data_IF_510462919232
#
_entry.id   IF_510462919232
#
_cell.length_a   1.000
_cell.length_b   1.000
_cell.length_c   1.000
_cell.angle_alpha   90.00
_cell.angle_beta   90.00
_cell.angle_gamma   90.00
#
_symmetry.space_group_name_H-M   'P 1'
#
loop_
_entity.id
_entity.type
_entity.pdbx_description
1 polymer ?
#
# COMPACT_ATOMS: atom_id res chain seq x y z
N UNK A 1 -3.58 2.65 18.15
CA UNK A 1 -3.65 3.72 17.02
C UNK A 1 -4.38 2.85 15.29
N UNK A 2 -4.49 1.87 15.49
CA UNK A 2 -4.92 1.13 14.49
C UNK A 2 -7.13 1.28 14.61
N UNK A 3 -7.52 1.36 15.89
CA UNK A 3 -8.12 1.67 16.16
C UNK A 3 -9.03 3.04 15.93
N UNK A 4 -7.95 3.92 15.81
CA UNK A 4 -8.02 5.33 15.73
C UNK A 4 -8.14 5.74 14.28
N UNK A 5 -7.37 5.08 13.21
CA UNK A 5 -7.61 5.18 11.58
C UNK A 5 -8.86 4.52 11.49
N UNK A 6 -9.66 3.49 12.58
CA UNK A 6 -10.46 2.15 11.41
C UNK A 6 -11.73 2.94 12.04
N UNK A 7 -11.55 4.19 13.16
CA UNK A 7 -12.69 4.91 13.47
C UNK A 7 -12.76 6.48 12.36
N UNK A 8 -11.50 6.97 12.13
CA UNK A 8 -11.32 8.03 11.09
C UNK A 8 -12.18 7.44 10.05
N UNK A 9 -11.64 6.01 9.37
CA UNK A 9 -12.55 5.57 8.25
C UNK A 9 -13.99 5.67 8.70
N UNK A 10 -14.51 4.74 9.60
CA UNK A 10 -16.03 5.20 9.94
C UNK A 10 -16.81 6.19 9.98
N UNK A 11 -15.85 7.60 10.73
CA UNK A 11 -16.26 8.75 11.14
C UNK A 11 -16.66 9.26 9.20
N UNK A 12 -15.65 8.96 8.08
CA UNK A 12 -15.45 9.35 7.11
C UNK A 12 -16.45 9.08 6.55
N UNK A 13 -16.96 7.48 6.54
CA UNK A 13 -17.74 6.65 6.22
C UNK A 13 -19.11 7.35 6.49
N UNK A 14 -19.28 8.01 7.78
CA UNK A 14 -20.83 8.53 8.12
C UNK A 14 -20.27 9.98 7.32
N UNK A 15 -19.68 10.68 7.62
CA UNK A 15 -19.76 12.22 6.28
C UNK A 15 -19.90 11.78 4.51
N UNK A 16 -19.69 10.56 4.32
CA UNK A 16 -20.27 10.34 2.92
C UNK A 16 -21.70 9.57 3.29
N UNK A 17 -22.40 9.67 4.45
CA UNK A 17 -23.78 8.87 4.30
C UNK A 17 -24.84 10.41 4.70
N UNK A 18 -23.82 11.67 4.77
CA UNK A 18 -24.75 12.85 4.58
C UNK A 18 -25.15 13.70 3.22
N UNK A 19 -24.64 13.13 2.33
CA UNK A 19 -24.64 13.31 1.26
C UNK A 19 -25.84 13.35 0.36
N UNK A 20 -26.77 11.83 0.73
CA UNK A 20 -27.84 11.60 0.44
C UNK A 20 -29.27 12.75 1.28
N UNK A 21 -28.73 13.54 2.25
CA UNK A 21 -29.47 14.47 2.78
C UNK A 21 -29.62 15.81 2.44
N UNK A 22 -28.13 16.22 1.31
CA UNK A 22 -27.82 17.29 0.64
C UNK A 22 -29.26 17.25 -0.48
N UNK A 23 -29.37 15.43 -1.28
CA UNK A 23 -29.74 15.85 -2.36
C UNK A 23 -31.47 15.78 -2.22
N UNK A 24 -32.02 15.68 -0.99
CA UNK A 24 -33.08 16.20 0.01
C UNK A 24 -33.12 17.38 0.02
N UNK A 25 -32.44 18.13 0.15
CA UNK A 25 -32.70 19.45 0.68
C UNK A 25 -32.71 19.90 -0.93
N UNK A 26 -31.84 19.72 -1.82
CA UNK A 26 -31.86 19.94 -2.94
C UNK A 26 -33.42 19.48 -3.94
N UNK A 27 -33.77 18.72 -3.38
CA UNK A 27 -35.34 18.16 -4.26
C UNK A 27 -36.59 18.94 -3.18
N UNK A 28 -36.52 19.49 -2.23
CA UNK A 28 -36.96 20.63 -1.09
C UNK A 28 -37.06 21.64 -2.00
N UNK A 29 -35.97 21.94 -2.35
CA UNK A 29 -35.82 23.83 -3.10
C UNK A 29 -36.34 23.28 -4.80
N UNK A 30 -36.49 22.75 -4.80
CA UNK A 30 -36.82 22.25 -6.69
C UNK A 30 -38.35 22.36 -6.21
N UNK A 31 -38.81 21.73 -5.39
CA UNK A 31 -40.46 21.81 -5.02
C UNK A 31 -40.92 23.37 -4.18
N UNK A 32 -39.87 24.26 -3.98
CA UNK A 32 -40.28 25.20 -3.48
C UNK A 32 -40.30 26.28 -4.93
N UNK A 33 -39.37 25.58 -6.26
CA UNK A 33 -39.53 26.42 -7.48
C UNK A 33 -40.39 26.03 -8.27
N UNK A 34 -41.29 24.86 -8.04
CA UNK A 34 -42.08 24.40 -8.99
C UNK A 34 -43.61 25.20 -8.52
N UNK A 35 -43.63 25.39 -6.69
CA UNK A 35 -44.90 25.97 -6.23
C UNK A 35 -44.73 27.99 -6.94
N UNK A 36 -43.66 28.20 -6.50
CA UNK A 36 -43.71 29.53 -7.57
C UNK A 36 -44.12 29.46 -9.18
N UNK A 37 -43.45 29.07 -9.62
CA UNK A 37 -44.06 28.92 -10.95
C UNK A 37 -45.13 28.97 -11.56
N UNK A 38 -46.07 27.77 -10.25
CA UNK A 38 -47.36 27.73 -10.28
C UNK A 38 -48.25 28.82 -9.98
N UNK A 39 -47.78 29.60 -8.80
CA UNK A 39 -48.58 30.87 -8.87
C UNK A 39 -48.01 31.93 -9.70
N UNK A 40 -46.78 31.44 -10.77
CA UNK A 40 -46.82 32.79 -11.89
C UNK A 40 -47.79 32.22 -12.83
N UNK A 41 -48.28 31.13 -12.99
CA UNK A 41 -49.92 30.68 -14.39
C UNK A 41 -50.76 31.73 -14.05
N UNK A 42 -51.01 32.01 -15.62
CA UNK A 42 -52.28 33.46 -16.12
C UNK A 42 -53.71 32.95 -15.72
N UNK A 43 -54.00 31.11 -15.25
CA UNK A 43 -55.15 31.22 -14.72
C UNK A 43 -55.94 31.91 -13.57
N UNK A 44 -54.25 31.77 -13.09
CA UNK A 44 -55.27 32.32 -11.19
C UNK A 44 -55.23 33.64 -11.47
N UNK A 45 -54.43 35.08 -12.45
CA UNK A 45 -54.65 36.07 -12.42
C UNK A 45 -56.16 36.80 -13.19
N UNK A 46 -56.91 35.89 -13.81
CA UNK A 46 -58.14 36.47 -14.44
C UNK A 46 -59.47 36.08 -13.22
N UNK A 47 -59.13 35.57 -12.24
CA UNK A 47 -60.26 35.20 -11.30
C UNK A 47 -60.70 35.73 -10.11
N UNK A 48 -59.58 36.28 -9.64
CA UNK A 48 -59.72 37.04 -8.36
C UNK A 48 -59.87 38.45 -7.48
N UNK A 49 -60.78 38.19 -6.80
CA UNK A 49 -61.80 39.41 -5.59
C UNK A 49 -59.90 40.50 -5.04
N UNK A 50 -60.02 41.21 -4.46
CA UNK A 50 -58.50 42.35 -3.99
C UNK A 50 -58.29 41.05 -2.57
N UNK A 51 -59.08 40.43 -2.12
CA UNK A 51 -58.74 39.61 -1.31
C UNK A 51 -57.53 38.47 -1.33
N UNK A 52 -57.84 37.66 -2.49
CA UNK A 52 -57.25 36.68 -2.92
C UNK A 52 -55.79 37.01 -3.54
N UNK A 53 -56.04 38.33 -4.32
CA UNK A 53 -54.86 38.84 -4.62
C UNK A 53 -53.24 38.69 -3.69
N UNK A 54 -53.98 39.00 -2.99
CA UNK A 54 -53.04 39.72 -0.76
C UNK A 54 -52.71 38.16 -1.08
N UNK A 55 -53.29 36.81 -0.54
CA UNK A 55 -52.83 35.46 -0.37
C UNK A 55 -51.81 35.26 -1.23
N UNK A 56 -52.06 35.60 -2.53
CA UNK A 56 -51.12 34.94 -3.39
C UNK A 56 -49.67 35.57 -3.08
N UNK A 57 -49.96 36.60 -3.43
CA UNK A 57 -48.57 37.62 -2.74
C UNK A 57 -47.64 37.12 -1.62
N UNK A 58 -48.17 36.81 -0.69
CA UNK A 58 -47.79 36.39 0.76
C UNK A 58 -47.62 34.84 0.46
N UNK A 59 -47.94 34.18 -0.36
CA UNK A 59 -47.80 32.75 -0.96
C UNK A 59 -46.15 32.56 -1.46
N UNK A 60 -45.62 34.04 -2.39
CA UNK A 60 -45.08 33.88 -3.19
C UNK A 60 -43.62 34.10 -2.62
N UNK A 61 -43.72 35.24 -1.45
CA UNK A 61 -42.82 35.67 -0.72
C UNK A 61 -42.22 35.07 0.46
N UNK A 62 -43.14 34.05 0.66
CA UNK A 62 -42.63 32.57 1.95
C UNK A 62 -41.97 31.86 1.02
N UNK A 63 -42.22 31.48 -0.60
CA UNK A 63 -41.88 30.79 -1.25
C UNK A 63 -40.12 31.28 -1.52
N UNK A 64 -40.14 32.31 -1.77
CA UNK A 64 -38.87 32.94 -2.07
C UNK A 64 -38.07 33.02 -1.27
N UNK A 65 -38.39 33.42 0.44
CA UNK A 65 -38.05 33.38 1.47
C UNK A 65 -37.03 31.77 1.77
N UNK A 66 -38.27 31.01 1.86
CA UNK A 66 -37.90 29.69 1.70
C UNK A 66 -36.60 28.92 0.82
N UNK A 67 -37.24 28.88 -0.24
CA UNK A 67 -36.01 29.20 -1.60
C UNK A 67 -34.28 29.81 -1.10
N UNK A 68 -34.78 31.02 -0.90
CA UNK A 68 -33.31 31.76 -0.30
C UNK A 68 -32.43 30.90 0.70
N UNK A 69 -33.60 30.76 1.65
CA UNK A 69 -32.91 30.06 3.09
C UNK A 69 -32.49 28.66 2.62
N UNK A 70 -33.34 27.58 1.51
CA UNK A 70 -33.05 26.20 1.39
C UNK A 70 -31.84 26.47 0.85
N UNK A 71 -31.65 27.29 -0.28
CA UNK A 71 -29.75 27.65 -1.22
C UNK A 71 -28.93 27.92 0.06
N UNK A 72 -29.27 28.52 0.72
CA UNK A 72 -28.24 29.18 1.67
C UNK A 72 -27.78 27.94 2.51
N UNK A 73 -28.84 27.23 3.40
CA UNK A 73 -28.29 25.73 3.72
C UNK A 73 -27.70 24.98 3.37
N UNK A 74 -28.31 24.80 1.74
CA UNK A 74 -27.51 23.57 1.05
C UNK A 74 -25.69 24.10 0.60
N UNK A 75 -25.61 24.89 0.50
CA UNK A 75 -24.36 25.87 0.09
C UNK A 75 -23.28 25.52 1.53
N UNK A 76 -24.24 25.98 2.46
CA UNK A 76 -22.89 25.99 4.03
C UNK A 76 -23.35 24.31 4.43
N UNK A 77 -24.04 23.92 4.33
CA UNK A 77 -24.15 22.19 4.73
C UNK A 77 -23.13 21.42 3.59
N UNK A 78 -23.02 21.97 2.31
CA UNK A 78 -21.93 21.14 1.02
C UNK A 78 -20.74 21.03 1.71
N UNK A 79 -20.45 22.97 1.70
CA UNK A 79 -19.19 23.41 2.44
C UNK A 79 -18.39 22.53 3.47
N UNK A 80 -19.63 22.43 4.37
CA UNK A 80 -19.43 22.17 5.80
C UNK A 80 -18.77 20.62 5.61
N UNK A 81 -19.15 19.83 5.43
CA UNK A 81 -19.11 18.36 4.95
C UNK A 81 -17.90 18.13 4.12
N UNK A 82 -17.39 19.45 3.38
CA UNK A 82 -16.37 19.35 2.41
C UNK A 82 -15.02 19.37 2.93
N UNK A 83 -15.06 20.43 4.31
CA UNK A 83 -14.15 20.69 4.91
C UNK A 83 -13.71 19.88 6.15
N UNK A 84 -14.77 19.22 6.57
CA UNK A 84 -14.63 18.11 7.60
C UNK A 84 -13.46 17.13 6.79
N UNK A 85 -14.04 16.74 5.85
CA UNK A 85 -13.93 15.19 4.65
C UNK A 85 -12.49 15.77 4.73
N UNK A 86 -11.90 17.03 4.06
CA UNK A 86 -10.65 17.48 3.91
C UNK A 86 -9.54 17.09 5.68
N UNK A 87 -10.58 17.53 6.29
CA UNK A 87 -9.49 17.30 7.59
C UNK A 87 -9.19 16.04 8.27
N UNK A 88 -10.37 14.94 7.88
CA UNK A 88 -9.78 13.85 8.12
C UNK A 88 -8.87 12.97 7.97
N UNK A 89 -8.60 13.41 6.48
CA UNK A 89 -7.92 13.03 5.16
C UNK A 89 -6.35 13.47 5.65
N UNK A 90 -6.45 14.93 6.17
CA UNK A 90 -4.99 15.31 6.30
C UNK A 90 -5.09 14.73 7.91
N UNK A 91 -5.51 14.05 8.45
CA UNK A 91 -5.43 13.64 10.37
C UNK A 91 -4.86 12.44 9.97
N UNK A 92 -5.83 11.68 8.94
CA UNK A 92 -5.67 10.13 8.56
C UNK A 92 -4.21 10.22 8.29
N UNK A 93 -3.59 10.82 7.24
CA UNK A 93 -2.18 10.93 6.84
C UNK A 93 -1.21 11.06 7.85
N UNK A 94 -1.02 12.06 8.83
CA UNK A 94 -0.49 12.36 9.78
C UNK A 94 -0.63 11.47 10.45
N UNK A 95 -1.76 10.38 11.15
CA UNK A 95 -1.63 8.79 11.85
C UNK A 95 -0.61 8.12 11.47
N UNK A 96 -0.93 7.99 9.49
CA UNK A 96 -0.39 7.17 8.77
C UNK A 96 1.42 6.85 8.84
N UNK A 97 1.94 8.53 9.21
CA UNK A 97 3.04 8.65 9.52
C UNK A 97 3.53 8.52 10.96
N UNK A 98 3.01 8.54 11.71
CA UNK A 98 3.21 8.49 12.84
C UNK A 98 3.65 6.84 13.18
N UNK A 99 3.47 6.05 12.25
CA UNK A 99 3.72 4.48 11.93
C UNK A 99 5.10 4.25 11.28
N UNK A 100 5.67 5.48 10.39
CA UNK A 100 6.50 4.87 10.17
C UNK A 100 8.10 4.81 10.74
N UNK A 101 8.38 3.47 10.43
CA UNK A 101 9.85 3.04 11.27
C UNK A 101 10.79 3.02 10.27
N UNK A 102 12.21 3.37 10.80
CA UNK A 102 13.27 3.22 9.90
C UNK A 102 13.62 2.03 9.47
N UNK A 103 14.32 2.12 8.18
CA UNK A 103 14.48 0.80 7.87
C UNK A 103 15.71 0.16 8.30
N UNK A 104 16.28 1.12 9.05
CA UNK A 104 17.53 0.16 10.24
C UNK A 104 17.34 -0.97 10.99
N UNK A 105 15.92 -0.98 10.92
CA UNK A 105 15.11 -1.82 12.44
C UNK A 105 15.34 -3.46 11.85
N UNK A 106 15.18 -3.72 10.69
CA UNK A 106 15.65 -5.17 9.97
C UNK A 106 17.18 -5.16 9.98
N UNK A 107 18.27 -4.10 9.66
CA UNK A 107 19.33 -4.74 9.30
C UNK A 107 20.43 -5.29 10.48
N UNK A 108 20.05 -5.00 11.67
CA UNK A 108 20.60 -6.32 12.47
C UNK A 108 19.66 -7.64 12.55
N UNK A 109 19.19 -7.95 12.28
CA UNK A 109 18.45 -9.09 11.93
C UNK A 109 18.70 -9.97 10.69
N UNK A 110 18.92 -9.01 9.87
CA UNK A 110 19.58 -9.30 8.91
C UNK A 110 21.04 -9.80 8.76
N UNK A 111 21.95 -8.56 9.30
CA UNK A 111 23.48 -8.93 9.42
C UNK A 111 23.61 -10.37 10.39
N UNK A 112 22.73 -10.64 11.63
CA UNK A 112 22.64 -12.14 12.22
C UNK A 112 22.10 -13.02 11.38
N UNK A 113 21.30 -12.93 10.39
CA UNK A 113 21.02 -14.24 9.16
C UNK A 113 22.42 -14.53 8.88
N UNK A 114 22.74 -12.99 8.34
CA UNK A 114 23.80 -13.66 7.62
C UNK A 114 25.30 -13.97 7.97
N UNK A 115 25.51 -14.02 9.56
CA UNK A 115 26.74 -14.22 10.00
C UNK A 115 26.55 -15.89 10.31
N UNK A 116 25.15 -16.47 10.95
CA UNK A 116 25.09 -17.65 11.10
C UNK A 116 24.75 -18.69 10.52
N UNK A 117 24.52 -17.79 8.66
CA UNK A 117 23.87 -18.92 7.46
C UNK A 117 25.54 -19.18 7.20
N UNK A 118 26.55 -17.92 7.33
CA UNK A 118 28.10 -18.49 6.98
C UNK A 118 29.02 -19.14 7.88
N UNK A 119 28.53 -19.18 9.25
CA UNK A 119 29.18 -20.11 10.03
C UNK A 119 28.77 -21.41 9.58
N UNK A 120 27.57 -21.85 9.71
CA UNK A 120 27.02 -23.04 9.33
C UNK A 120 27.55 -23.77 7.96
N UNK A 121 27.91 -22.92 7.36
CA UNK A 121 28.46 -23.21 6.00
C UNK A 121 29.95 -23.12 6.06
N UNK A 122 30.55 -22.34 6.78
CA UNK A 122 32.17 -22.34 6.89
C UNK A 122 32.90 -21.52 6.22
N UNK A 123 32.19 -20.45 6.06
CA UNK A 123 32.34 -18.99 5.01
C UNK A 123 32.62 -17.96 6.33
N UNK A 124 33.19 -16.76 5.47
CA UNK A 124 33.43 -15.14 6.07
C UNK A 124 32.84 -14.45 5.13
N UNK A 125 31.38 -13.97 5.84
CA UNK A 125 30.60 -12.69 5.05
C UNK A 125 31.00 -11.28 6.26
N UNK A 126 30.74 -10.37 5.64
CA UNK A 126 30.64 -9.00 5.89
C UNK A 126 29.44 -8.55 5.61
N UNK A 127 28.01 -7.99 6.50
CA UNK A 127 27.12 -7.84 6.22
C UNK A 127 26.80 -5.89 6.36
N UNK A 128 26.47 -5.40 5.31
CA UNK A 128 26.27 -3.81 5.06
C UNK A 128 25.01 -3.69 4.87
N UNK A 129 24.53 -2.57 5.83
CA UNK A 129 22.67 -2.12 5.36
C UNK A 129 23.10 -0.25 5.23
N UNK A 130 21.99 -0.16 3.95
CA UNK A 130 22.37 1.14 3.20
C UNK A 130 21.02 1.89 3.22
N UNK A 131 20.88 3.10 3.65
CA UNK A 131 19.75 3.59 3.23
C UNK A 131 18.36 3.32 4.72
N UNK A 132 19.56 3.13 5.74
CA UNK A 132 18.33 2.97 6.81
C UNK A 132 17.65 3.79 7.54
N UNK A 133 17.80 5.17 7.19
CA UNK A 133 17.12 6.98 7.30
C UNK A 133 15.95 6.20 6.90
N UNK A 134 15.55 5.56 5.58
CA UNK A 134 13.95 5.66 5.10
C UNK A 134 13.26 4.99 5.95
N UNK A 135 11.81 6.09 6.16
CA UNK A 135 11.05 5.71 7.04
C UNK A 135 9.54 4.63 6.45
N UNK A 136 9.67 3.82 6.69
CA UNK A 136 8.41 3.09 6.10
C UNK A 136 7.27 2.72 7.13
N UNK A 137 6.30 2.11 6.69
CA UNK A 137 5.13 1.61 7.71
C UNK A 137 5.50 0.26 8.01
N UNK A 138 5.00 0.19 9.01
CA UNK A 138 5.34 -1.43 9.80
C UNK A 138 4.73 -2.86 8.98
N UNK A 139 3.74 -2.36 8.66
CA UNK A 139 2.95 -3.61 7.83
C UNK A 139 4.24 -3.44 6.68
N UNK A 140 4.29 -2.52 5.70
CA UNK A 140 5.11 -2.91 4.58
C UNK A 140 6.56 -3.40 5.16
N UNK A 141 6.91 -3.41 6.14
CA UNK A 141 8.42 -3.57 6.40
C UNK A 141 8.28 -5.08 6.97
N UNK A 142 7.49 -5.36 7.99
CA UNK A 142 7.13 -7.00 7.87
C UNK A 142 6.94 -8.09 6.97
N UNK A 143 6.46 -7.34 5.87
CA UNK A 143 6.20 -8.19 4.50
C UNK A 143 7.43 -8.56 3.78
N UNK A 144 8.42 -7.06 3.92
CA UNK A 144 9.27 -7.23 3.11
C UNK A 144 10.40 -8.32 4.21
N UNK A 145 10.21 -8.16 4.92
CA UNK A 145 11.26 -8.82 5.69
C UNK A 145 11.60 -10.25 6.09
N UNK A 146 10.25 -11.03 5.41
CA UNK A 146 10.78 -12.56 4.88
C UNK A 146 10.95 -12.80 4.16
N UNK A 147 11.13 -11.66 2.88
CA UNK A 147 11.13 -11.52 1.65
C UNK A 147 13.29 -11.47 1.75
N UNK A 148 13.89 -10.85 2.77
CA UNK A 148 15.21 -9.96 2.70
C UNK A 148 15.55 -11.20 3.70
N UNK A 149 15.36 -11.84 4.69
CA UNK A 149 15.49 -13.06 4.89
C UNK A 149 16.36 -14.33 3.78
N UNK A 150 15.05 -14.26 3.22
CA UNK A 150 15.50 -15.15 2.35
C UNK A 150 16.57 -14.71 0.90
N UNK A 151 16.49 -13.81 1.05
CA UNK A 151 17.55 -13.13 -0.09
C UNK A 151 18.98 -13.26 0.50
N UNK A 152 19.01 -12.90 1.67
CA UNK A 152 20.37 -12.22 2.58
C UNK A 152 21.06 -14.11 2.75
N UNK A 153 20.16 -15.26 3.03
CA UNK A 153 20.41 -16.27 3.16
C UNK A 153 20.87 -17.24 1.52
N UNK A 154 20.00 -17.08 0.84
CA UNK A 154 20.39 -17.15 -0.85
C UNK A 154 21.81 -16.93 -1.44
N UNK A 155 22.19 -15.86 -0.77
CA UNK A 155 23.25 -14.81 -1.09
C UNK A 155 24.44 -15.36 0.09
N UNK A 156 24.31 -15.60 0.66
CA UNK A 156 25.83 -16.43 1.42
C UNK A 156 25.34 -18.27 1.20
N UNK A 157 24.40 -18.60 1.09
CA UNK A 157 24.47 -19.89 0.79
C UNK A 157 25.57 -20.59 -0.54
N UNK A 158 24.80 -19.70 -1.51
CA UNK A 158 24.83 -20.12 -3.08
C UNK A 158 25.63 -18.98 -3.79
N UNK A 159 25.74 -17.45 -3.27
CA UNK A 159 26.86 -16.63 -3.91
C UNK A 159 27.83 -16.44 -3.44
N UNK A 160 28.16 -16.65 -1.90
CA UNK A 160 29.39 -16.43 -1.37
C UNK A 160 30.17 -17.63 -1.42
N UNK A 161 31.32 -17.77 -2.07
CA UNK A 161 32.44 -18.69 -2.29
C UNK A 161 33.18 -19.13 -0.54
N UNK A 162 33.60 -20.18 -0.21
CA UNK A 162 34.70 -20.43 1.03
C UNK A 162 35.57 -19.58 0.36
N UNK A 163 36.61 -19.24 1.61
CA UNK A 163 37.87 -18.43 1.98
C UNK A 163 38.34 -18.63 0.81
N UNK A 164 39.03 -20.25 0.45
CA UNK A 164 39.96 -20.25 -0.61
C UNK A 164 39.52 -20.45 -1.65
N UNK A 165 38.39 -20.37 -2.12
CA UNK A 165 38.20 -20.18 -3.78
C UNK A 165 38.06 -18.79 -4.12
N UNK A 166 37.41 -17.97 -3.25
CA UNK A 166 38.13 -16.75 -3.22
C UNK A 166 39.13 -16.20 -3.46
N UNK A 167 40.06 -16.34 -2.85
CA UNK A 167 41.31 -16.15 -2.85
C UNK A 167 42.15 -16.98 -3.98
N UNK A 168 41.94 -18.10 -4.50
CA UNK A 168 42.47 -18.49 -6.06
C UNK A 168 41.95 -17.57 -6.75
N UNK A 169 40.51 -16.56 -7.13
CA UNK A 169 39.77 -16.04 -7.88
C UNK A 169 40.00 -14.83 -7.58
N UNK A 170 41.16 -14.22 -6.83
CA UNK A 170 41.63 -12.79 -6.54
C UNK A 170 40.86 -11.95 -6.24
N UNK A 171 39.74 -12.63 -4.89
CA UNK A 171 38.46 -11.70 -3.57
C UNK A 171 39.11 -11.23 -2.89
N UNK A 172 38.87 -10.73 -1.95
CA UNK A 172 38.82 -10.61 -0.52
C UNK A 172 38.20 -11.83 0.00
N UNK A 173 39.12 -12.47 1.07
CA UNK A 173 38.58 -13.71 2.26
C UNK A 173 37.52 -13.16 2.74
N UNK A 174 36.87 -12.41 3.00
CA UNK A 174 35.38 -11.36 3.34
C UNK A 174 34.89 -11.63 2.27
N UNK A 175 33.54 -12.28 1.90
CA UNK A 175 32.53 -12.01 1.35
C UNK A 175 31.70 -10.79 1.60
N UNK A 176 30.77 -9.95 1.01
CA UNK A 176 30.07 -8.79 1.24
C UNK A 176 28.85 -9.02 0.53
N UNK A 177 27.57 -9.25 1.39
CA UNK A 177 26.32 -9.30 1.21
C UNK A 177 25.92 -7.95 1.58
N UNK A 178 25.17 -6.93 0.70
CA UNK A 178 24.70 -5.36 0.87
C UNK A 178 22.94 -5.41 0.82
N UNK A 179 22.61 -4.74 1.74
CA UNK A 179 21.29 -4.40 1.87
C UNK A 179 20.92 -3.09 1.79
N UNK A 180 20.22 -2.54 0.37
CA UNK A 180 20.26 -1.08 0.64
C UNK A 180 18.56 -1.18 -0.23
N UNK A 181 18.21 0.15 0.54
CA UNK A 181 16.43 0.23 0.85
C UNK A 181 16.93 1.92 -0.13
N UNK A 182 16.08 2.15 -1.09
CA UNK A 182 15.71 3.56 -1.51
C UNK A 182 14.34 4.08 -1.72
N UNK A 183 14.03 5.13 -1.31
CA UNK A 183 12.30 5.55 -1.68
C UNK A 183 12.24 6.31 -3.09
N UNK A 184 11.87 5.84 -4.41
CA UNK A 184 11.37 6.31 -5.46
C UNK A 184 10.13 6.76 -6.03
N UNK A 185 9.65 8.00 -4.95
CA UNK A 185 7.91 8.32 -5.10
C UNK A 185 7.44 7.56 -3.76
N UNK A 186 6.39 6.78 -4.65
CA UNK A 186 5.95 6.24 -3.51
C UNK A 186 6.15 4.33 -3.54
N UNK A 187 7.20 4.45 -4.17
CA UNK A 187 7.62 3.11 -3.85
C UNK A 187 9.33 3.15 -3.44
N UNK A 188 8.86 2.12 -2.17
CA UNK A 188 10.21 1.69 -1.61
C UNK A 188 10.71 0.16 -2.43
N UNK A 189 12.04 0.62 -2.96
CA UNK A 189 12.89 -0.32 -3.36
C UNK A 189 13.97 -0.94 -2.65
N UNK A 190 13.74 -2.57 -2.28
CA UNK A 190 14.82 -3.17 -1.67
C UNK A 190 15.99 -3.62 -2.73
N UNK A 191 17.35 -3.61 -2.58
CA UNK A 191 18.16 -4.33 -2.76
C UNK A 191 19.07 -5.13 -2.72
N UNK A 192 18.72 -6.33 -2.86
CA UNK A 192 20.15 -7.24 -2.15
C UNK A 192 21.11 -7.33 -2.87
N UNK A 193 22.57 -7.45 -2.92
CA UNK A 193 23.75 -7.50 -3.47
C UNK A 193 24.88 -8.27 -3.31
N UNK A 194 25.23 -9.27 -3.75
CA UNK A 194 26.56 -10.13 -3.12
C UNK A 194 27.64 -9.50 -3.59
N UNK A 195 28.87 -9.73 -3.62
CA UNK A 195 30.40 -9.81 -4.47
C UNK A 195 30.50 -11.21 -4.61
N UNK A 196 29.90 -12.43 -4.67
CA UNK A 196 29.98 -13.91 -4.61
C UNK A 196 30.18 -14.22 -6.09
N UNK A 197 30.17 -15.85 -6.72
CA UNK A 197 30.30 -15.80 -7.96
C UNK A 197 29.62 -15.84 -9.05
N UNK A 198 28.22 -15.22 -8.26
CA UNK A 198 26.77 -14.75 -9.70
C UNK A 198 26.17 -15.95 -9.49
N UNK A 199 25.20 -16.66 -9.96
CA UNK A 199 24.18 -17.62 -9.94
C UNK A 199 24.50 -17.91 -11.08
N UNK A 200 25.14 -19.73 -11.67
CA UNK A 200 24.58 -20.57 -12.52
C UNK A 200 23.48 -21.07 -13.06
N UNK A 201 23.46 -20.23 -13.92
CA UNK A 201 21.66 -20.36 -14.58
C UNK A 201 21.69 -21.80 -14.74
N UNK A 202 22.81 -22.43 -15.56
CA UNK A 202 22.62 -23.84 -16.18
C UNK A 202 22.34 -25.07 -14.89
N UNK A 203 23.16 -24.69 -14.20
CA UNK A 203 22.87 -25.36 -13.16
C UNK A 203 21.64 -25.68 -11.59
N UNK A 204 21.14 -24.49 -12.12
CA UNK A 204 19.47 -24.18 -11.40
C UNK A 204 18.41 -24.83 -12.31
N UNK A 205 18.60 -24.69 -14.01
CA UNK A 205 17.81 -25.61 -14.54
C UNK A 205 18.03 -26.61 -14.51
N UNK A 206 19.06 -27.20 -14.38
CA UNK A 206 19.21 -28.48 -14.07
C UNK A 206 18.23 -29.13 -12.55
N UNK A 207 18.69 -28.41 -11.59
CA UNK A 207 17.89 -28.69 -10.29
C UNK A 207 16.85 -28.80 -10.20
N UNK A 208 15.73 -27.50 -11.09
CA UNK A 208 14.51 -27.02 -11.37
C UNK A 208 13.79 -28.46 -11.89
N UNK A 209 14.59 -29.13 -13.03
CA UNK A 209 14.28 -30.24 -13.50
C UNK A 209 14.27 -30.84 -12.96
N UNK A 210 15.41 -31.60 -12.13
CA UNK A 210 15.55 -32.60 -11.21
C UNK A 210 14.10 -32.49 -10.25
N UNK A 211 13.74 -31.48 -9.70
CA UNK A 211 12.70 -31.67 -8.43
C UNK A 211 11.44 -31.20 -9.24
N UNK A 212 11.08 -31.50 -10.25
CA UNK A 212 10.13 -31.44 -10.86
C UNK A 212 9.06 -30.44 -11.28
N UNK A 213 9.87 -29.48 -11.22
CA UNK A 213 9.42 -27.88 -11.18
C UNK A 213 9.02 -27.45 -12.08
N UNK A 214 9.70 -27.89 -13.31
CA UNK A 214 10.01 -27.89 -14.54
C UNK A 214 8.85 -28.40 -15.17
N UNK A 215 7.93 -28.57 -16.07
CA UNK A 215 7.32 -29.35 -16.73
C UNK A 215 7.83 -29.77 -18.18
N UNK A 216 7.62 -30.87 -18.55
CA UNK A 216 8.10 -31.73 -19.45
C UNK A 216 8.02 -30.88 -20.74
N UNK A 217 7.89 -29.47 -20.98
CA UNK A 217 8.15 -27.95 -21.95
C UNK A 217 8.82 -27.36 -21.60
N UNK A 218 10.21 -27.60 -20.61
CA UNK A 218 11.03 -26.87 -19.85
C UNK A 218 12.17 -26.46 -21.12
N UNK A 219 11.70 -25.95 -22.56
CA UNK A 219 12.48 -25.35 -22.93
C UNK A 219 12.32 -23.53 -23.21
N UNK A 220 11.26 -23.18 -22.09
CA UNK A 220 10.51 -21.58 -22.43
C UNK A 220 10.91 -21.26 -21.30
N UNK A 221 11.27 -21.79 -20.43
CA UNK A 221 11.93 -20.84 -18.87
C UNK A 221 13.16 -20.18 -19.60
N UNK A 222 13.40 -18.74 -19.47
CA UNK A 222 14.01 -17.25 -19.39
C UNK A 222 15.29 -17.38 -18.29
N UNK A 223 15.86 -16.65 -17.98
CA UNK A 223 16.54 -16.62 -17.47
C UNK A 223 16.37 -16.06 -15.96
N UNK A 224 15.02 -14.75 -16.21
CA UNK A 224 14.96 -14.01 -14.92
C UNK A 224 13.53 -15.30 -13.93
N UNK A 225 12.89 -16.23 -14.98
CA UNK A 225 11.87 -17.11 -14.54
C UNK A 225 12.85 -18.04 -13.48
N UNK A 226 14.16 -18.65 -14.18
CA UNK A 226 14.83 -19.38 -13.02
C UNK A 226 15.33 -18.76 -12.00
N UNK A 227 15.62 -17.47 -11.84
CA UNK A 227 15.59 -16.81 -11.05
C UNK A 227 14.64 -16.36 -10.23
N UNK A 228 13.90 -16.43 -10.43
CA UNK A 228 12.32 -16.18 -9.80
C UNK A 228 12.03 -17.92 -8.74
N UNK A 229 12.49 -18.87 -9.30
CA UNK A 229 12.45 -20.00 -8.65
C UNK A 229 13.55 -20.27 -7.49
N UNK A 230 15.08 -19.84 -8.01
CA UNK A 230 15.87 -19.44 -6.43
C UNK A 230 15.20 -18.61 -5.31
N UNK A 231 14.22 -17.44 -5.75
CA UNK A 231 14.45 -16.35 -4.94
C UNK A 231 12.64 -17.08 -3.76
N UNK A 232 12.17 -17.77 -4.41
CA UNK A 232 11.16 -18.67 -3.69
C UNK A 232 11.32 -19.84 -2.86
N UNK A 233 12.49 -20.62 -2.66
CA UNK A 233 12.99 -21.33 -1.83
C UNK A 233 12.21 -23.02 -2.69
N UNK A 234 11.71 -22.65 -4.00
CA UNK A 234 11.60 -24.32 -4.54
C UNK A 234 13.01 -24.98 -5.04
N UNK A 235 14.41 -24.17 -5.24
CA UNK A 235 15.49 -24.77 -5.45
C UNK A 235 16.34 -24.59 -4.58
N UNK A 236 17.84 -25.33 -4.17
CA UNK A 236 18.66 -25.36 -3.39
C UNK A 236 19.42 -25.60 -3.93
N UNK A 237 20.89 -25.05 -4.36
CA UNK A 237 21.85 -25.21 -5.28
C UNK A 237 22.65 -26.00 -4.26
N UNK A 238 22.88 -26.29 -2.96
CA UNK A 238 23.53 -27.03 -2.03
C UNK A 238 22.96 -28.63 -1.85
N UNK A 239 23.68 -29.36 -2.37
CA UNK A 239 23.42 -30.98 -2.36
C UNK A 239 22.57 -31.80 -1.16
N UNK A 240 22.58 -31.09 -0.01
CA UNK A 240 21.83 -31.39 1.52
C UNK A 240 20.67 -30.70 1.59
N UNK A 241 19.45 -31.37 1.18
CA UNK A 241 18.31 -31.57 1.49
C UNK A 241 18.30 -31.44 3.35
N UNK A 242 18.60 -30.34 3.57
CA UNK A 242 18.26 -30.28 5.14
C UNK A 242 16.48 -30.13 5.01
N UNK A 243 15.64 -31.26 5.24
CA UNK A 243 14.08 -31.26 5.83
C UNK A 243 14.52 -30.31 6.88
N UNK A 244 13.50 -29.14 6.75
CA UNK A 244 12.69 -28.73 8.08
C UNK A 244 11.19 -27.91 8.06
N UNK A 245 10.73 -29.33 7.61
CA UNK A 245 9.50 -29.41 7.96
C UNK A 245 8.85 -28.99 9.26
N UNK A 246 7.94 -27.93 8.68
CA UNK A 246 6.73 -27.92 10.07
C UNK A 246 7.07 -26.36 10.76
N UNK A 247 5.45 -25.43 10.13
CA UNK A 247 4.55 -25.94 11.14
C UNK A 247 3.95 -24.04 11.30
N UNK A 248 2.31 -24.44 11.40
CA UNK A 248 1.67 -23.00 11.98
C UNK A 248 1.28 -22.23 10.77
N UNK A 249 0.31 -21.42 10.10
CA UNK A 249 -1.23 -22.05 10.52
C UNK A 249 -1.71 -20.74 10.13
N UNK A 250 -2.76 -20.81 9.15
CA UNK A 250 -3.51 -19.86 8.89
C UNK A 250 -2.95 -18.24 8.74
#
# INVERSE_FOLDING_TARGET
MDVLLNTMAEAHGQLASLHPLLKRVERTSHLADLVLDHLDSPAEQDLGRSSERGAGQRARSLAEDLRTTLGTLERDFAHRVDSIGREFREARSAAERLRLVPASAVFTLLERTARDTAQALGKRVVFEGRGGDVRLDVQMLGVAHGALLQAVRNAVAHGIEPQGDRLAAGKSPDGRVTVHVTRRGNRVVFVCQDDGRGVDLEEVRRLARRKGLLSTQAEAFGPQELLGLLLKGGISTSGTVTDVSGAGGR
#
